data_IF_526624872911
#
_entry.id   IF_526624872911
#
_cell.length_a   1.000
_cell.length_b   1.000
_cell.length_c   1.000
_cell.angle_alpha   90.00
_cell.angle_beta   90.00
_cell.angle_gamma   90.00
#
_symmetry.space_group_name_H-M   'P 1'
#
loop_
_entity.id
_entity.type
_entity.pdbx_description
1 polymer ?
#
# COMPACT_ATOMS: atom_id res chain seq x y z
N UNK A 1 16.09 25.09 -11.55
CA UNK A 1 15.44 25.20 -9.83
C UNK A 1 15.79 23.30 -9.91
N UNK A 2 16.52 23.18 -9.32
CA UNK A 2 16.43 21.25 -8.76
C UNK A 2 15.57 21.14 -8.79
N UNK A 3 14.65 19.99 -8.37
CA UNK A 3 13.38 19.83 -8.39
C UNK A 3 14.13 18.79 -6.97
N UNK A 4 12.94 19.34 -6.01
CA UNK A 4 13.72 18.70 -4.43
C UNK A 4 13.06 17.59 -4.47
N UNK A 5 14.08 16.21 -4.42
CA UNK A 5 13.42 15.12 -4.28
C UNK A 5 12.16 14.98 -3.39
N UNK A 6 10.97 14.25 -3.51
CA UNK A 6 9.60 14.10 -2.96
C UNK A 6 10.30 12.95 -2.31
N UNK A 7 11.38 12.49 -1.90
CA UNK A 7 11.47 10.95 -1.56
C UNK A 7 10.93 11.18 0.54
N UNK A 8 11.36 12.75 0.78
CA UNK A 8 11.36 13.22 2.47
C UNK A 8 9.96 12.17 3.00
N UNK A 9 8.92 12.13 2.17
CA UNK A 9 7.82 11.82 2.97
C UNK A 9 7.17 10.26 2.86
N UNK A 10 8.07 9.43 1.95
CA UNK A 10 7.71 7.99 2.20
C UNK A 10 7.14 7.82 3.43
N UNK A 11 5.72 6.97 3.11
CA UNK A 11 5.18 6.13 4.90
C UNK A 11 5.81 5.10 4.72
N UNK A 12 6.62 4.66 3.40
CA UNK A 12 7.11 2.67 3.82
C UNK A 12 8.17 2.85 2.56
N UNK A 13 9.52 2.53 3.03
CA UNK A 13 10.39 2.65 2.76
C UNK A 13 10.63 1.53 1.31
N UNK A 14 10.41 0.34 2.07
CA UNK A 14 10.35 -1.32 1.99
C UNK A 14 9.10 -2.12 1.80
N UNK A 15 8.76 -3.21 1.57
CA UNK A 15 8.49 -4.42 1.75
C UNK A 15 9.45 -5.29 1.47
N UNK A 16 9.14 -6.74 2.18
CA UNK A 16 9.81 -8.19 2.06
C UNK A 16 8.50 -9.02 2.24
N UNK A 17 8.34 -10.07 1.85
CA UNK A 17 7.17 -10.83 1.95
C UNK A 17 8.31 -12.08 1.23
N UNK A 18 7.57 -13.14 2.38
CA UNK A 18 8.28 -14.90 2.39
C UNK A 18 6.41 -15.55 2.21
N UNK A 19 6.75 -16.28 1.39
CA UNK A 19 5.58 -17.69 1.76
C UNK A 19 4.19 -17.06 1.60
N UNK A 20 3.79 -16.03 0.72
CA UNK A 20 2.22 -15.63 0.34
C UNK A 20 1.72 -15.44 -0.77
N UNK A 21 1.14 -16.77 -0.67
CA UNK A 21 0.10 -17.14 -2.27
C UNK A 21 1.85 -17.78 -3.26
N UNK A 22 2.29 -16.86 -4.72
CA UNK A 22 2.84 -17.36 -5.36
C UNK A 22 4.29 -16.48 -4.97
N UNK A 23 4.66 -15.50 -4.09
CA UNK A 23 5.57 -15.33 -3.51
C UNK A 23 6.70 -15.73 -2.34
N UNK A 24 7.31 -16.79 -3.26
CA UNK A 24 8.27 -17.54 -2.38
C UNK A 24 9.30 -16.10 -1.36
N UNK A 25 9.91 -15.86 -2.08
CA UNK A 25 11.01 -14.89 -1.06
C UNK A 25 11.10 -13.48 -2.05
N UNK A 26 10.31 -12.20 -1.96
CA UNK A 26 10.84 -11.12 -2.40
C UNK A 26 12.22 -10.54 -2.41
N UNK A 27 13.07 -11.11 -1.06
CA UNK A 27 13.75 -10.15 -0.88
C UNK A 27 12.85 -8.67 0.17
N UNK A 28 13.86 -7.52 0.17
CA UNK A 28 13.64 -6.59 0.54
C UNK A 28 12.74 -5.90 -1.10
N UNK A 29 11.66 -5.59 -1.65
CA UNK A 29 11.42 -4.44 -2.43
C UNK A 29 10.54 -2.96 -2.26
N UNK A 30 12.06 -2.02 -2.65
CA UNK A 30 12.22 -0.36 -2.34
C UNK A 30 10.40 -0.06 -2.72
N UNK A 31 10.27 0.39 -2.00
CA UNK A 31 8.54 1.53 -2.70
C UNK A 31 9.30 3.05 -2.49
N UNK A 32 8.83 3.75 -3.71
CA UNK A 32 9.20 4.80 -3.78
C UNK A 32 7.58 5.61 -3.91
N UNK A 33 7.67 6.47 -3.63
CA UNK A 33 6.62 8.06 -3.76
C UNK A 33 5.39 7.07 -5.03
N UNK A 34 5.89 6.79 -6.00
CA UNK A 34 4.81 6.36 -6.81
C UNK A 34 5.61 4.80 -7.01
N UNK A 35 5.05 3.99 -7.03
CA UNK A 35 5.33 2.58 -7.14
C UNK A 35 4.08 1.61 -7.80
N UNK A 36 4.54 1.34 -9.11
CA UNK A 36 3.65 0.16 -10.19
C UNK A 36 4.22 -0.67 -10.05
N UNK A 37 3.08 -1.33 -10.00
CA UNK A 37 3.21 -2.72 -10.09
C UNK A 37 2.66 -3.92 -11.55
N UNK A 38 3.51 -4.15 -12.41
CA UNK A 38 3.01 -4.71 -13.29
C UNK A 38 3.20 -6.24 -13.85
N UNK A 39 2.40 -6.49 -14.63
CA UNK A 39 2.84 -7.90 -14.98
C UNK A 39 1.63 -9.02 -15.42
N UNK A 40 1.66 -9.96 -15.99
CA UNK A 40 -0.10 -10.92 -16.56
C UNK A 40 -0.43 -10.63 -15.29
N UNK A 41 -2.22 -11.51 -15.43
CA UNK A 41 -2.87 -11.80 -14.88
C UNK A 41 -2.19 -12.68 -13.98
N UNK A 42 -2.68 -12.76 -12.89
CA UNK A 42 -2.58 -14.41 -11.65
C UNK A 42 -0.96 -14.48 -11.42
N UNK A 43 0.31 -13.37 -11.96
CA UNK A 43 1.87 -12.69 -11.28
C UNK A 43 1.76 -12.63 -10.30
N UNK A 44 0.93 -12.42 -9.59
CA UNK A 44 1.33 -12.01 -7.61
C UNK A 44 0.98 -10.50 -7.14
N UNK A 45 1.01 -9.91 -8.33
CA UNK A 45 0.45 -8.21 -7.87
C UNK A 45 -0.12 -8.51 -6.88
N UNK A 46 -0.88 -8.24 -6.83
CA UNK A 46 -2.05 -8.45 -5.59
C UNK A 46 -1.53 -9.20 -4.66
N UNK A 47 -1.01 -9.91 -4.23
CA UNK A 47 -0.28 -10.80 -3.35
C UNK A 47 0.52 -9.73 -2.27
N UNK A 48 1.35 -8.68 -2.98
CA UNK A 48 2.05 -7.75 -2.35
C UNK A 48 1.30 -6.37 -1.62
N UNK A 49 -0.11 -6.11 -2.46
CA UNK A 49 -0.87 -5.24 -1.54
C UNK A 49 -1.84 -6.21 -0.53
N UNK A 50 -2.18 -6.89 -0.89
CA UNK A 50 -2.82 -8.20 0.24
C UNK A 50 -1.46 -8.22 1.44
N UNK A 51 -0.54 -8.45 1.37
CA UNK A 51 -0.15 -8.73 2.35
C UNK A 51 0.26 -7.33 3.38
N UNK A 52 0.16 -5.81 2.67
CA UNK A 52 -0.08 -4.66 3.48
C UNK A 52 -1.66 -4.73 3.78
N UNK A 53 -2.39 -5.02 3.30
CA UNK A 53 -3.75 -5.37 3.88
C UNK A 53 -4.19 -6.11 5.00
N UNK A 54 -3.46 -7.35 5.16
CA UNK A 54 -3.66 -8.02 6.10
C UNK A 54 -2.75 -7.60 6.63
N UNK A 55 -2.27 -7.17 7.01
CA UNK A 55 -1.66 -6.29 8.25
C UNK A 55 -2.71 -4.71 8.57
N UNK A 56 -2.97 -4.74 7.74
CA UNK A 56 -4.20 -2.93 7.75
C UNK A 56 -5.17 -3.81 8.71
N UNK A 57 -5.76 -4.73 8.14
CA UNK A 57 -7.07 -5.77 9.28
C UNK A 57 -6.71 -6.69 10.09
N UNK A 58 -5.53 -6.70 10.39
CA UNK A 58 -4.79 -7.62 11.45
C UNK A 58 -4.74 -5.80 12.56
N UNK A 59 -4.30 -5.29 12.09
CA UNK A 59 -4.23 -3.74 13.45
C UNK A 59 -5.36 -3.00 13.74
N UNK A 60 -6.77 -3.20 12.40
CA UNK A 60 -7.70 -2.38 13.23
C UNK A 60 -8.97 -3.63 13.87
N UNK A 61 -7.90 -4.78 13.85
CA UNK A 61 -8.93 -5.93 14.76
C UNK A 61 -8.97 -5.57 16.30
N UNK A 62 -10.08 -5.72 16.64
CA UNK A 62 -10.54 -5.73 18.24
C UNK A 62 -10.16 -7.22 19.10
N UNK A 63 -10.30 -8.48 17.94
CA UNK A 63 -9.59 -9.98 17.87
C UNK A 63 -8.38 -9.81 18.65
N UNK A 64 -7.59 -10.11 19.82
CA UNK A 64 -6.17 -10.02 20.39
C UNK A 64 -5.74 -11.55 20.33
N UNK A 65 -6.34 -12.63 20.63
CA UNK A 65 -6.24 -13.99 20.69
C UNK A 65 -5.71 -14.27 19.03
N UNK A 66 -5.51 -13.50 17.89
CA UNK A 66 -5.55 -14.04 16.64
C UNK A 66 -3.94 -13.55 16.16
N UNK A 67 -2.98 -13.80 15.88
CA UNK A 67 -1.50 -13.54 15.46
C UNK A 67 -1.46 -12.39 14.45
N UNK A 68 -2.58 -13.10 13.42
CA UNK A 68 -2.61 -12.42 12.28
C UNK A 68 -4.49 -12.64 11.67
N UNK A 69 -5.26 -11.77 11.18
CA UNK A 69 -6.30 -11.89 10.57
C UNK A 69 -6.68 -12.01 9.21
N UNK A 70 -6.78 -13.50 8.71
CA UNK A 70 -6.44 -13.36 7.39
C UNK A 70 -7.86 -13.50 6.68
N UNK A 71 -8.96 -13.72 7.19
CA UNK A 71 -10.46 -13.47 6.61
C UNK A 71 -10.96 -12.05 7.11
N UNK A 72 -10.98 -10.90 6.61
CA UNK A 72 -11.92 -9.68 7.42
C UNK A 72 -12.11 -8.72 5.89
N UNK A 73 -12.08 -7.39 6.23
CA UNK A 73 -13.04 -6.72 5.70
C UNK A 73 -12.03 -6.11 4.10
N UNK A 74 -10.99 -6.23 4.46
CA UNK A 74 -9.87 -5.54 3.00
C UNK A 74 -9.45 -6.93 2.53
N UNK A 75 -8.98 -8.23 2.91
CA UNK A 75 -9.05 -9.45 2.47
C UNK A 75 -9.49 -10.94 2.98
N UNK A 76 -9.95 -11.54 2.07
CA UNK A 76 -10.52 -13.00 2.62
C UNK A 76 -9.54 -13.46 1.85
N UNK A 77 -8.39 -14.21 2.49
CA UNK A 77 -7.31 -15.38 1.75
C UNK A 77 -7.27 -16.66 2.26
N UNK A 78 -9.05 -17.01 2.71
CA UNK A 78 -9.24 -18.63 2.90
C UNK A 78 -8.42 -19.31 4.49
N UNK A 79 -8.48 -20.15 4.29
CA UNK A 79 -6.97 -20.92 5.55
C UNK A 79 -5.51 -20.55 5.43
N UNK A 80 -5.42 -21.07 6.84
CA UNK A 80 -3.44 -20.79 6.50
C UNK A 80 -2.91 -21.54 4.55
N UNK A 81 -3.77 -22.58 5.08
CA UNK A 81 -3.07 -22.81 3.96
C UNK A 81 -3.32 -22.56 2.16
N UNK A 82 -4.28 -22.02 2.39
CA UNK A 82 -4.67 -21.29 1.14
C UNK A 82 -3.89 -20.50 0.74
N UNK A 83 -3.25 -19.22 2.19
CA UNK A 83 -2.23 -17.99 1.81
C UNK A 83 -1.44 -18.59 1.59
N UNK A 84 -0.49 -19.65 2.77
CA UNK A 84 1.11 -19.84 2.40
C UNK A 84 1.18 -20.63 1.10
N UNK A 85 2.83 -20.06 0.66
CA UNK A 85 3.17 -21.07 -0.72
C UNK A 85 3.45 -22.34 -0.77
N UNK A 86 2.95 -22.76 -1.80
CA UNK A 86 2.88 -24.11 -2.06
C UNK A 86 1.81 -25.12 -1.42
N UNK A 87 1.03 -24.04 -0.31
CA UNK A 87 0.29 -25.19 0.73
C UNK A 87 0.62 -26.04 1.90
N UNK A 88 2.02 -25.47 1.91
CA UNK A 88 2.71 -26.04 2.95
C UNK A 88 2.94 -25.38 4.30
N UNK A 89 1.90 -26.10 5.15
CA UNK A 89 1.90 -25.81 6.62
C UNK A 89 2.97 -25.81 7.65
N UNK A 90 4.13 -26.41 6.93
CA UNK A 90 5.25 -26.53 8.14
C UNK A 90 6.15 -25.14 7.66
N UNK A 91 5.81 -24.28 6.43
CA UNK A 91 6.77 -22.88 6.30
C UNK A 91 5.86 -21.96 7.25
N UNK A 92 6.66 -20.88 7.07
CA UNK A 92 5.90 -20.03 7.57
C UNK A 92 6.17 -18.47 6.76
N UNK A 93 4.98 -17.62 7.19
CA UNK A 93 4.55 -16.87 6.82
C UNK A 93 5.52 -15.35 7.03
N UNK A 94 6.48 -14.28 6.56
CA UNK A 94 7.26 -13.45 6.96
C UNK A 94 7.08 -12.30 6.05
N UNK A 95 6.46 -11.71 7.10
CA UNK A 95 6.06 -9.60 6.07
C UNK A 95 7.08 -8.90 7.21
N UNK A 96 7.63 -8.27 6.23
CA UNK A 96 8.89 -7.31 6.63
C UNK A 96 8.22 -5.95 6.33
N UNK A 97 8.51 -4.57 7.09
CA UNK A 97 8.43 -3.14 6.59
C UNK A 97 9.43 -2.29 7.02
N UNK A 98 10.02 -2.03 5.69
CA UNK A 98 11.32 -0.89 6.38
C UNK A 98 10.29 0.58 6.19
N UNK A 99 10.73 1.55 7.12
CA UNK A 99 10.61 2.19 7.65
C UNK A 99 11.68 3.41 7.50
N UNK A 100 11.81 4.81 7.65
CA UNK A 100 12.81 6.10 7.97
C UNK A 100 12.00 6.47 8.96
N UNK A 101 12.64 6.43 10.48
CA UNK A 101 12.65 7.24 11.41
C UNK A 101 13.11 8.69 11.18
N UNK A 102 11.88 9.77 11.37
CA UNK A 102 12.70 11.15 11.31
C UNK A 102 12.09 11.90 12.48
N UNK A 103 12.69 11.24 13.51
CA UNK A 103 12.34 11.89 14.83
C UNK A 103 13.60 12.87 15.56
N UNK A 104 13.29 14.02 15.64
CA UNK A 104 14.69 14.97 17.31
C UNK A 104 15.06 13.74 17.87
N UNK A 105 16.37 14.71 18.22
CA UNK A 105 16.87 13.98 19.30
C UNK A 105 15.63 13.74 20.66
N UNK A 106 15.78 12.32 20.69
CA UNK A 106 15.06 12.51 22.29
C UNK A 106 15.64 11.64 23.47
N UNK A 107 15.79 12.16 24.85
CA UNK A 107 16.48 11.40 25.28
C UNK A 107 16.68 10.15 25.82
N UNK A 108 15.81 9.11 25.04
CA UNK A 108 15.36 7.78 24.91
C UNK A 108 16.57 6.89 24.41
N UNK A 109 16.86 7.70 22.91
CA UNK A 109 17.63 7.27 22.06
C UNK A 109 19.04 7.52 22.55
N UNK A 110 19.38 8.47 23.52
CA UNK A 110 20.95 8.47 24.57
C UNK A 110 21.10 7.23 24.21
N UNK A 111 20.27 6.42 25.24
CA UNK A 111 20.84 4.89 25.99
C UNK A 111 21.09 3.88 25.08
N UNK A 112 20.51 4.33 23.85
CA UNK A 112 20.72 3.44 22.64
C UNK A 112 22.19 3.44 21.74
N UNK A 113 23.23 4.69 22.22
CA UNK A 113 23.85 5.39 21.21
C UNK A 113 24.07 5.32 20.20
N UNK A 114 22.86 5.19 19.58
CA UNK A 114 22.27 5.40 17.97
C UNK A 114 21.66 6.21 17.72
N UNK A 115 21.77 7.65 16.80
CA UNK A 115 21.10 8.25 15.91
C UNK A 115 20.22 7.90 15.67
N UNK A 116 19.24 8.01 15.97
CA UNK A 116 17.89 7.37 15.16
C UNK A 116 17.09 8.52 14.71
N UNK A 117 17.91 9.88 14.13
CA UNK A 117 17.15 10.69 13.06
C UNK A 117 17.56 10.14 11.81
N UNK A 118 16.60 10.25 10.96
CA UNK A 118 17.10 9.88 10.10
C UNK A 118 17.24 8.37 9.38
N UNK A 119 17.01 7.51 10.47
CA UNK A 119 17.56 6.43 10.61
C UNK A 119 16.61 5.20 9.86
N UNK A 120 16.71 4.02 9.11
CA UNK A 120 15.90 3.02 8.26
C UNK A 120 15.97 2.01 9.20
N UNK A 121 14.78 1.42 9.59
CA UNK A 121 14.10 0.72 10.15
C UNK A 121 13.61 -0.68 9.55
N UNK A 122 13.72 -1.54 9.86
CA UNK A 122 12.98 -3.18 9.14
C UNK A 122 12.69 -3.18 10.50
N UNK A 123 11.24 -3.92 10.11
CA UNK A 123 9.89 -4.94 11.30
C UNK A 123 9.82 -5.43 10.56
N UNK A 124 10.01 -7.30 10.87
CA UNK A 124 9.81 -7.84 10.53
C UNK A 124 8.80 -9.00 11.24
N UNK A 125 8.01 -9.74 11.13
CA UNK A 125 6.76 -10.40 11.70
C UNK A 125 6.97 -11.97 10.73
N UNK A 126 7.03 -13.29 11.62
CA UNK A 126 6.77 -14.27 11.37
C UNK A 126 5.59 -15.06 11.84
N UNK A 127 4.87 -15.40 10.59
CA UNK A 127 3.70 -16.28 11.44
C UNK A 127 4.16 -17.52 10.75
N UNK A 128 3.64 -18.61 12.16
CA UNK A 128 3.33 -20.10 11.74
C UNK A 128 1.58 -20.53 11.50
N UNK A 129 2.01 -21.99 11.83
CA UNK A 129 0.47 -22.71 11.72
C UNK A 129 0.96 -23.74 12.83
N UNK A 130 0.24 -23.96 13.82
CA UNK A 130 0.24 -25.23 14.81
C UNK A 130 -0.67 -26.49 14.25
N UNK A 131 0.10 -27.25 13.95
CA UNK A 131 -0.89 -28.15 13.07
C UNK A 131 -1.78 -29.21 14.15
N UNK A 132 -1.12 -29.10 15.74
CA UNK A 132 -1.85 -29.68 16.91
C UNK A 132 -3.20 -29.16 17.53
N UNK A 133 -3.22 -27.65 17.31
CA UNK A 133 -4.01 -26.84 17.52
C UNK A 133 -4.73 -26.24 16.77
N UNK A 134 -4.65 -26.23 15.49
CA UNK A 134 -5.12 -26.50 14.40
C UNK A 134 -5.65 -24.30 14.03
N UNK A 135 -4.08 -23.90 14.44
CA UNK A 135 -4.49 -22.50 14.40
C UNK A 135 -3.00 -21.91 14.39
N UNK A 136 -3.47 -20.06 13.64
CA UNK A 136 -2.05 -19.18 13.73
C UNK A 136 -1.12 -19.17 14.95
N UNK A 137 -0.11 -19.12 15.30
CA UNK A 137 0.82 -19.16 15.89
C UNK A 137 1.87 -17.99 15.51
N UNK A 138 2.29 -16.71 16.77
CA UNK A 138 3.25 -15.92 16.14
C UNK A 138 4.69 -16.83 16.34
N UNK A 139 5.72 -16.63 15.65
CA UNK A 139 6.82 -17.41 15.50
C UNK A 139 8.20 -15.92 15.66
N UNK A 140 7.64 -15.14 15.69
CA UNK A 140 8.93 -14.29 15.88
C UNK A 140 8.55 -12.68 15.33
N UNK A 141 9.41 -11.91 15.82
CA UNK A 141 8.93 -10.18 15.64
C UNK A 141 10.79 -9.86 15.62
N UNK A 142 11.67 -9.63 14.45
CA UNK A 142 12.76 -8.99 14.12
C UNK A 142 12.97 -7.34 13.88
N UNK A 143 13.76 -6.84 14.97
CA UNK A 143 13.59 -5.17 14.17
C UNK A 143 15.15 -5.28 14.23
N UNK A 144 15.48 -4.58 13.21
CA UNK A 144 16.97 -4.43 12.29
C UNK A 144 16.72 -2.84 12.16
N UNK A 145 17.85 -2.18 12.45
CA UNK A 145 18.35 -0.73 12.15
C UNK A 145 19.28 -0.51 11.03
N UNK A 146 19.32 0.10 10.45
CA UNK A 146 20.62 0.03 9.10
C UNK A 146 21.19 -1.28 8.68
N UNK A 147 20.01 -1.90 8.27
CA UNK A 147 20.11 -3.71 8.39
C UNK A 147 20.84 -4.45 9.09
N UNK A 148 21.08 -4.06 10.43
CA UNK A 148 21.65 -4.82 11.28
C UNK A 148 20.76 -5.30 12.46
N UNK A 149 21.09 -5.92 13.01
CA UNK A 149 19.65 -6.97 13.93
C UNK A 149 20.00 -6.27 14.81
N UNK A 150 18.97 -5.76 15.84
CA UNK A 150 19.08 -5.08 17.17
C UNK A 150 18.25 -6.10 18.15
N UNK A 151 17.34 -6.58 17.91
CA UNK A 151 16.40 -7.42 18.57
C UNK A 151 15.23 -8.55 17.57
N UNK A 152 15.71 -9.88 18.17
CA UNK A 152 14.73 -10.54 17.89
C UNK A 152 14.15 -11.47 18.89
N UNK A 153 12.51 -11.65 18.73
CA UNK A 153 12.07 -12.24 19.37
C UNK A 153 12.29 -13.68 18.81
N UNK A 154 12.03 -14.72 19.26
CA UNK A 154 11.76 -15.89 18.74
C UNK A 154 11.82 -17.46 19.59
N UNK A 155 10.50 -18.24 19.14
CA UNK A 155 10.43 -19.00 19.84
C UNK A 155 9.87 -18.40 21.70
N UNK A 156 11.33 -19.00 22.33
CA UNK A 156 10.74 -19.09 24.02
C UNK A 156 12.16 -18.20 24.49
N UNK A 157 12.98 -17.26 23.82
CA UNK A 157 14.00 -16.03 23.75
C UNK A 157 13.72 -15.07 23.23
N UNK A 158 14.67 -13.66 23.81
CA UNK A 158 14.71 -12.82 22.96
C UNK A 158 15.89 -12.39 22.97
N UNK A 159 16.76 -12.03 21.73
CA UNK A 159 17.96 -11.83 21.79
C UNK A 159 18.35 -11.12 20.89
N UNK A 160 19.51 -10.19 20.92
CA UNK A 160 20.24 -9.50 19.79
C UNK A 160 20.94 -8.88 20.73
N UNK A 161 22.14 -7.68 19.65
CA UNK A 161 23.03 -6.83 19.84
C UNK A 161 22.70 -5.29 19.92
N UNK A 162 23.37 -5.00 20.80
CA UNK A 162 23.72 -3.22 20.99
C UNK A 162 25.04 -2.94 20.96
N UNK A 163 25.35 -2.20 20.20
CA UNK A 163 26.95 -2.04 20.20
C UNK A 163 27.36 -3.24 19.51
N UNK A 164 28.79 -3.87 20.84
CA UNK A 164 29.16 -4.73 20.55
C UNK A 164 28.82 -5.57 21.38
N UNK A 165 27.78 -5.12 21.85
CA UNK A 165 27.55 -6.82 23.53
C UNK A 165 25.83 -7.76 22.68
N UNK A 166 26.57 -8.67 22.98
CA UNK A 166 25.13 -9.79 22.72
C UNK A 166 24.39 -10.09 23.83
N UNK A 167 23.34 -10.13 23.79
CA UNK A 167 22.16 -10.59 24.76
C UNK A 167 21.25 -11.85 24.21
N UNK A 168 21.05 -12.49 24.94
CA UNK A 168 20.23 -13.71 25.06
C UNK A 168 19.12 -13.74 26.73
N UNK A 169 17.96 -13.97 26.39
CA UNK A 169 17.04 -14.19 27.42
C UNK A 169 16.58 -15.03 27.07
N UNK A 170 15.76 -15.48 28.22
CA UNK A 170 14.93 -17.02 28.21
C UNK A 170 13.65 -16.35 28.65
N UNK A 171 12.09 -16.49 27.81
CA UNK A 171 11.00 -16.71 28.53
C UNK A 171 10.50 -17.26 29.18
N UNK A 172 9.57 -17.30 29.87
CA UNK A 172 8.71 -18.20 30.91
C UNK A 172 8.18 -18.82 29.70
N UNK A 173 7.27 -19.66 30.31
CA UNK A 173 5.96 -20.52 29.88
C UNK A 173 5.06 -19.53 28.89
N UNK A 174 4.63 -19.15 30.39
CA UNK A 174 3.35 -18.15 30.15
C UNK A 174 3.85 -16.69 29.80
N UNK A 175 4.57 -16.67 29.71
CA UNK A 175 5.22 -15.19 28.23
C UNK A 175 5.43 -16.13 26.82
N UNK A 176 5.87 -17.35 26.73
CA UNK A 176 5.83 -17.67 25.64
C UNK A 176 4.34 -17.95 24.87
N UNK A 177 3.59 -18.75 25.59
CA UNK A 177 1.74 -18.68 24.90
C UNK A 177 1.44 -17.90 25.14
N UNK A 178 1.45 -16.32 25.76
CA UNK A 178 0.97 -14.69 25.39
C UNK A 178 1.53 -14.40 24.19
N UNK A 179 2.84 -14.36 23.62
CA UNK A 179 3.75 -14.17 22.49
C UNK A 179 3.00 -14.05 21.55
N UNK A 180 3.25 -15.72 21.50
CA UNK A 180 2.67 -16.83 20.33
C UNK A 180 1.19 -16.67 19.99
N UNK A 181 0.29 -16.42 20.89
CA UNK A 181 -1.33 -16.39 20.80
C UNK A 181 -1.81 -15.13 20.24
N UNK A 182 -0.84 -13.88 20.82
CA UNK A 182 -1.49 -12.64 20.64
C UNK A 182 -0.96 -11.94 19.23
N UNK A 183 -2.10 -11.39 18.83
CA UNK A 183 -2.44 -9.83 17.81
C UNK A 183 -0.21 -9.45 17.68
N UNK A 184 0.13 -9.37 16.30
CA UNK A 184 1.20 -9.09 16.47
C UNK A 184 1.44 -7.72 16.73
N UNK A 185 0.66 -6.27 16.55
CA UNK A 185 0.53 -5.51 17.16
C UNK A 185 0.16 -5.39 18.62
N UNK A 186 -0.42 -6.22 19.15
CA UNK A 186 -0.24 -5.79 20.59
C UNK A 186 0.22 -6.95 21.16
N UNK A 187 1.20 -7.23 20.82
CA UNK A 187 2.18 -8.38 21.67
C UNK A 187 2.65 -7.65 22.69
N UNK A 188 3.23 -5.87 22.65
CA UNK A 188 3.78 -5.31 23.55
C UNK A 188 3.11 -4.12 24.05
N UNK A 189 1.88 -4.40 23.92
CA UNK A 189 0.73 -3.47 24.82
C UNK A 189 0.80 -3.25 26.41
N UNK A 190 0.36 -2.15 26.17
CA UNK A 190 0.35 -1.67 27.91
C UNK A 190 0.51 -2.50 28.75
N UNK A 191 -0.79 -3.60 29.04
CA UNK A 191 -0.54 -4.49 29.75
C UNK A 191 0.88 -5.97 30.21
N UNK A 192 1.41 -5.94 29.47
CA UNK A 192 2.51 -6.56 28.98
C UNK A 192 3.62 -6.27 29.74
N UNK A 193 3.34 -4.94 29.79
CA UNK A 193 4.65 -4.31 30.99
C UNK A 193 4.49 -4.14 32.63
N UNK A 194 2.86 -4.21 32.92
CA UNK A 194 2.68 -3.94 34.23
C UNK A 194 1.68 -5.48 34.57
N UNK A 195 1.70 -6.49 33.93
CA UNK A 195 1.02 -8.12 34.80
C UNK A 195 1.89 -8.38 35.10
N UNK A 196 1.25 -9.14 36.48
CA UNK A 196 2.00 -9.65 37.36
C UNK A 196 3.53 -10.57 37.33
N UNK A 197 2.68 -11.43 36.27
CA UNK A 197 3.64 -12.78 35.25
C UNK A 197 4.52 -12.16 34.63
N UNK A 198 4.44 -11.03 34.68
CA UNK A 198 6.10 -10.15 33.78
C UNK A 198 7.17 -9.79 34.71
N UNK A 199 6.89 -9.82 36.01
CA UNK A 199 8.10 -9.11 37.22
C UNK A 199 9.02 -9.68 37.04
N UNK A 200 9.52 -10.82 36.39
CA UNK A 200 10.69 -11.59 36.47
C UNK A 200 11.72 -10.62 35.37
N UNK A 201 10.89 -10.24 33.88
CA UNK A 201 11.22 -9.80 32.58
C UNK A 201 10.82 -8.22 32.72
N UNK A 202 10.41 -7.45 34.03
CA UNK A 202 10.52 -5.97 33.97
C UNK A 202 11.83 -5.96 34.71
N UNK A 203 11.83 -7.07 35.60
CA UNK A 203 13.40 -7.14 36.70
C UNK A 203 14.25 -7.13 35.83
N UNK A 204 14.51 -7.37 34.65
CA UNK A 204 16.02 -7.96 33.79
C UNK A 204 15.63 -6.28 32.95
N UNK A 205 14.67 -6.08 32.83
CA UNK A 205 14.47 -4.97 31.61
C UNK A 205 14.93 -3.76 32.60
N UNK A 206 14.55 -3.68 34.05
CA UNK A 206 15.47 -2.47 34.83
C UNK A 206 16.65 -2.69 35.09
N UNK A 207 16.86 -3.50 35.23
CA UNK A 207 18.81 -3.88 35.20
C UNK A 207 19.72 -3.38 34.04
N UNK A 208 19.10 -3.79 32.70
CA UNK A 208 19.68 -3.59 31.37
C UNK A 208 18.99 -2.29 30.92
N UNK A 209 19.56 -0.99 30.89
CA UNK A 209 19.06 0.15 30.10
C UNK A 209 19.04 0.23 28.70
N UNK A 210 20.04 -0.66 28.28
CA UNK A 210 20.16 -0.83 26.92
C UNK A 210 18.86 -2.01 26.07
N UNK A 211 18.55 -2.96 26.59
CA UNK A 211 17.27 -3.72 26.97
C UNK A 211 15.98 -3.08 26.93
N UNK A 212 15.87 -2.38 28.02
CA UNK A 212 14.70 -1.44 27.94
C UNK A 212 14.38 -0.16 27.05
N UNK A 213 15.26 0.56 26.32
CA UNK A 213 15.31 1.24 25.40
C UNK A 213 15.06 0.81 24.35
N UNK A 214 15.39 -0.60 23.78
CA UNK A 214 15.11 -1.05 22.26
C UNK A 214 13.90 -1.90 22.60
N UNK A 215 13.27 -2.20 23.67
CA UNK A 215 11.66 -2.68 23.67
C UNK A 215 11.14 -1.03 23.53
N UNK A 216 11.52 -0.66 24.08
CA UNK A 216 10.31 1.76 24.03
C UNK A 216 10.68 1.60 22.46
N UNK A 217 11.68 1.65 22.35
CA UNK A 217 11.96 1.54 20.41
C UNK A 217 11.04 0.49 19.55
N UNK A 218 11.31 -0.85 20.21
CA UNK A 218 10.27 -1.88 19.20
C UNK A 218 8.73 -1.30 19.30
N UNK A 219 8.21 -1.48 20.47
CA UNK A 219 6.62 -0.12 21.02
C UNK A 219 6.18 0.69 19.91
N UNK A 220 7.19 1.72 19.93
CA UNK A 220 7.08 2.60 19.13
C UNK A 220 6.89 2.37 17.67
N UNK A 221 8.33 2.53 17.12
CA UNK A 221 7.78 1.43 15.67
C UNK A 221 6.31 0.27 15.41
N UNK A 222 6.44 -0.12 16.39
CA UNK A 222 4.72 -0.74 16.56
C UNK A 222 3.54 0.16 16.45
N UNK A 223 3.53 0.88 17.34
CA UNK A 223 2.42 1.93 17.06
C UNK A 223 2.63 2.95 16.35
N UNK A 224 3.41 3.50 15.58
CA UNK A 224 3.70 4.19 14.23
C UNK A 224 3.49 3.22 13.28
N UNK A 225 3.95 1.50 13.01
CA UNK A 225 2.92 1.10 11.92
C UNK A 225 1.71 1.15 12.32
N UNK A 226 1.26 0.38 13.19
CA UNK A 226 -0.26 0.56 13.41
C UNK A 226 -0.65 2.30 12.92
N UNK A 227 -0.55 3.03 13.84
CA UNK A 227 -1.05 4.80 12.65
C UNK A 227 -0.79 4.45 11.47
N UNK A 228 -0.15 4.22 10.82
CA UNK A 228 0.16 4.36 9.51
C UNK A 228 -0.80 3.24 8.85
N UNK A 229 -1.28 2.41 9.09
CA UNK A 229 -1.77 1.61 8.59
C UNK A 229 -3.28 1.80 9.24
N UNK A 230 -3.78 1.80 9.99
CA UNK A 230 -4.92 2.05 10.56
C UNK A 230 -5.19 3.45 9.96
N UNK A 231 -4.75 4.19 10.42
CA UNK A 231 -5.01 5.88 10.28
C UNK A 231 -4.84 6.26 8.85
N UNK A 232 -3.27 6.20 8.28
CA UNK A 232 -2.96 7.05 7.31
C UNK A 232 -2.88 5.53 5.69
N UNK A 233 -3.56 4.66 5.70
CA UNK A 233 -3.54 3.52 4.64
C UNK A 233 -4.98 3.73 4.31
N UNK A 234 -5.11 3.83 3.18
CA UNK A 234 -6.38 4.03 1.96
C UNK A 234 -6.29 2.78 0.74
N UNK A 235 -7.24 2.28 0.77
CA UNK A 235 -7.44 1.32 -0.51
C UNK A 235 -8.75 1.40 -1.28
N UNK A 236 -8.22 0.75 -2.68
CA UNK A 236 -9.24 1.29 -3.46
C UNK A 236 -9.28 0.02 -4.01
N UNK A 237 -9.77 -1.02 -4.62
CA UNK A 237 -9.95 -2.41 -4.92
C UNK A 237 -10.83 -2.08 -6.27
N UNK A 238 -9.95 -3.60 -7.36
CA UNK A 238 -10.61 -3.34 -8.80
C UNK A 238 -12.08 -2.97 -8.92
N UNK A 239 -12.95 -3.78 -8.68
CA UNK A 239 -14.56 -3.20 -8.68
C UNK A 239 -15.23 -2.18 -7.83
N UNK A 240 -15.48 -1.21 -8.53
CA UNK A 240 -15.64 0.04 -7.83
C UNK A 240 -17.24 -0.15 -8.12
N UNK A 241 -18.28 0.22 -7.04
CA UNK A 241 -19.82 0.59 -7.32
C UNK A 241 -20.13 1.57 -7.90
N UNK A 242 -21.43 1.11 -8.77
CA UNK A 242 -22.86 1.50 -9.55
C UNK A 242 -22.82 2.91 -8.77
N UNK A 243 -22.61 4.09 -9.66
CA UNK A 243 -23.47 5.38 -8.73
C UNK A 243 -25.01 5.32 -8.51
N UNK A 244 -25.40 5.95 -7.82
CA UNK A 244 -26.78 5.80 -7.64
C UNK A 244 -27.46 7.09 -7.88
N UNK A 245 -28.83 7.06 -8.32
CA UNK A 245 -29.26 8.49 -8.46
C UNK A 245 -29.56 9.35 -7.14
N UNK A 246 -29.69 8.75 -6.58
CA UNK A 246 -30.04 9.45 -4.59
C UNK A 246 -29.07 8.63 -3.90
N UNK A 247 -28.66 9.97 -2.48
CA UNK A 247 -27.80 9.40 -1.88
C UNK A 247 -27.85 9.73 -0.37
N UNK A 248 -28.23 9.08 0.65
CA UNK A 248 -28.53 9.31 2.16
C UNK A 248 -27.47 9.62 3.18
N UNK A 249 -27.47 10.87 3.05
CA UNK A 249 -26.36 11.32 4.39
C UNK A 249 -27.19 11.41 5.62
N UNK A 250 -26.19 10.04 6.18
CA UNK A 250 -26.44 9.28 7.62
C UNK A 250 -25.90 10.69 8.79
N UNK A 251 -25.43 11.94 8.59
CA UNK A 251 -25.02 12.48 9.14
C UNK A 251 -23.56 11.96 9.81
N UNK A 252 -23.16 10.80 9.77
CA UNK A 252 -21.50 10.50 10.05
C UNK A 252 -20.61 10.84 9.06
N UNK A 253 -19.66 11.27 9.58
CA UNK A 253 -18.67 11.58 8.51
C UNK A 253 -17.45 9.91 8.09
N UNK A 254 -17.47 9.79 6.74
CA UNK A 254 -16.66 8.52 6.73
C UNK A 254 -15.52 8.83 6.48
N UNK A 255 -14.70 7.50 6.87
CA UNK A 255 -13.17 8.32 7.26
C UNK A 255 -12.33 7.58 5.48
N UNK A 256 -12.92 7.26 4.97
CA UNK A 256 -12.20 7.09 4.09
C UNK A 256 -13.59 6.82 2.68
N UNK A 257 -13.06 6.84 1.32
CA UNK A 257 -14.54 6.42 0.31
C UNK A 257 -14.88 4.83 0.49
N UNK A 258 -14.31 4.11 0.85
CA UNK A 258 -14.34 2.42 0.96
C UNK A 258 -13.95 1.98 0.41
N UNK A 259 -13.97 0.44 0.26
CA UNK A 259 -13.10 -0.55 -0.49
C UNK A 259 -14.02 -0.43 -1.89
N UNK A 260 -14.39 0.07 -2.44
CA UNK A 260 -15.41 0.06 -3.63
C UNK A 260 -15.48 1.75 -3.89
N UNK A 261 -15.73 2.22 -2.96
CA UNK A 261 -15.54 3.74 -3.27
C UNK A 261 -17.42 4.05 -2.48
N UNK A 262 -18.33 3.19 -2.21
CA UNK A 262 -19.75 2.98 -1.35
C UNK A 262 -19.56 4.37 -0.93
N UNK A 263 -19.04 5.30 -0.03
CA UNK A 263 -18.73 6.29 0.62
C UNK A 263 -18.32 7.61 0.33
N UNK A 264 -17.91 7.66 -1.63
CA UNK A 264 -17.88 8.33 -2.12
C UNK A 264 -18.30 9.59 -1.87
N UNK A 265 -19.45 9.68 -2.25
CA UNK A 265 -20.55 10.71 -2.29
C UNK A 265 -20.80 11.94 -0.76
N UNK A 266 -20.77 10.72 0.14
CA UNK A 266 -20.78 10.83 1.31
C UNK A 266 -19.20 11.75 2.24
N UNK A 267 -18.48 11.49 1.76
CA UNK A 267 -16.87 12.31 1.92
C UNK A 267 -17.09 13.67 0.94
N UNK A 268 -17.70 13.83 -0.20
CA UNK A 268 -18.37 14.87 -0.70
C UNK A 268 -18.79 15.59 -0.11
N UNK A 269 -19.90 15.31 0.80
CA UNK A 269 -20.90 16.00 1.11
C UNK A 269 -20.45 16.50 2.64
N UNK A 270 -19.44 15.72 3.30
CA UNK A 270 -18.52 15.90 4.49
C UNK A 270 -18.17 17.32 4.44
N UNK A 271 -17.23 17.17 3.05
CA UNK A 271 -16.61 18.20 3.04
C UNK A 271 -17.06 19.15 2.39
N UNK A 272 -18.27 19.26 1.56
CA UNK A 272 -18.77 20.95 0.98
C UNK A 272 -20.16 21.12 2.10
N UNK A 273 -20.20 20.61 3.63
CA UNK A 273 -20.66 21.13 4.70
C UNK A 273 -19.66 21.73 5.38
N UNK A 274 -19.01 21.02 5.65
CA UNK A 274 -17.34 22.21 6.55
C UNK A 274 -16.71 22.94 5.49
N UNK A 275 -16.71 23.58 4.30
CA UNK A 275 -16.43 24.42 3.31
C UNK A 275 -14.83 23.96 3.52
N UNK A 276 -14.47 22.48 3.51
CA UNK A 276 -13.16 22.64 2.98
C UNK A 276 -12.64 21.96 1.77
N UNK A 277 -11.17 22.23 1.44
CA UNK A 277 -10.90 22.43 -0.21
C UNK A 277 -11.02 21.58 -1.13
N UNK A 278 -11.89 20.20 -0.56
CA UNK A 278 -11.90 18.85 -1.26
C UNK A 278 -12.56 19.09 -2.16
N UNK A 279 -13.64 19.93 -2.42
CA UNK A 279 -15.04 20.22 -3.53
C UNK A 279 -14.42 20.97 -4.38
N UNK A 280 -13.62 22.00 -4.36
CA UNK A 280 -13.30 22.90 -5.18
C UNK A 280 -11.66 22.08 -5.96
N UNK A 281 -11.54 21.27 -5.29
CA UNK A 281 -10.23 20.41 -6.13
C UNK A 281 -10.29 19.53 -6.83
N UNK A 282 -11.76 18.74 -6.44
CA UNK A 282 -12.73 17.55 -7.08
C UNK A 282 -12.62 18.18 -8.45
N UNK A 283 -13.84 19.47 -8.49
CA UNK A 283 -14.02 20.76 -9.34
C UNK A 283 -12.97 20.48 -10.64
N UNK A 284 -11.78 20.77 -10.18
CA UNK A 284 -10.48 21.20 -11.20
C UNK A 284 -10.06 19.80 -11.53
N UNK A 285 -10.13 18.89 -10.77
CA UNK A 285 -9.50 17.57 -11.37
C UNK A 285 -10.60 16.74 -12.69
N UNK A 286 -11.58 16.91 -12.21
CA UNK A 286 -13.25 16.49 -13.16
C UNK A 286 -13.08 17.39 -14.40
N UNK A 287 -12.65 18.46 -14.47
CA UNK A 287 -13.10 19.71 -15.52
C UNK A 287 -11.63 19.31 -16.42
N UNK A 288 -10.41 19.14 -15.63
CA UNK A 288 -8.89 19.17 -16.62
C UNK A 288 -9.16 17.63 -17.42
N UNK A 289 -10.08 16.49 -16.35
CA UNK A 289 -10.05 15.36 -17.30
C UNK A 289 -10.65 15.70 -18.18
N UNK A 290 -11.60 16.37 -18.22
CA UNK A 290 -13.06 16.28 -19.47
C UNK A 290 -13.77 15.66 -19.12
N UNK A 291 -14.04 14.81 -17.74
CA UNK A 291 -14.55 14.23 -17.45
C UNK A 291 -16.46 15.03 -17.45
N UNK A 292 -16.15 16.18 -16.79
CA UNK A 292 -17.64 17.15 -16.50
C UNK A 292 -16.96 18.27 -16.51
N UNK A 293 -17.78 19.85 -16.77
CA UNK A 293 -17.40 20.93 -16.79
C UNK A 293 -17.35 21.35 -15.23
N UNK A 294 -18.40 21.10 -14.36
CA UNK A 294 -18.66 20.99 -13.15
C UNK A 294 -19.53 19.59 -12.53
N UNK A 295 -19.19 19.52 -11.28
CA UNK A 295 -19.60 18.81 -10.15
C UNK A 295 -20.65 19.32 -9.18
N UNK A 296 -21.84 19.14 -9.05
CA UNK A 296 -22.93 19.83 -7.93
C UNK A 296 -23.49 18.45 -7.41
N UNK A 297 -23.45 18.62 -5.88
CA UNK A 297 -24.71 18.18 -5.01
C UNK A 297 -25.89 18.70 -4.58
N UNK A 298 -26.37 18.16 -5.17
CA UNK A 298 -28.04 19.16 -5.13
C UNK A 298 -28.55 18.03 -3.80
N UNK A 299 -29.34 19.06 -2.89
CA UNK A 299 -30.40 18.26 -1.94
C UNK A 299 -31.79 17.94 -3.04
N UNK A 300 -32.81 17.11 -2.71
CA UNK A 300 -33.94 16.65 -2.91
C UNK A 300 -34.85 16.51 -2.37
N UNK A 301 -34.36 15.79 -0.79
CA UNK A 301 -35.13 16.62 0.22
C UNK A 301 -34.35 16.05 1.76
N UNK A 302 -34.78 16.14 2.53
CA UNK A 302 -33.87 16.38 3.97
C UNK A 302 -33.03 15.32 4.24
N UNK A 303 -31.64 15.38 4.19
CA UNK A 303 -30.94 13.87 4.30
C UNK A 303 -30.66 13.69 2.87
N UNK A 304 -31.04 13.49 2.02
CA UNK A 304 -31.42 13.03 0.64
C UNK A 304 -30.61 13.84 -0.73
N UNK A 305 -29.44 13.61 -1.42
CA UNK A 305 -28.84 14.85 -2.15
C UNK A 305 -28.60 13.51 -3.29
N UNK A 306 -28.59 14.33 -4.66
CA UNK A 306 -27.89 13.80 -5.70
C UNK A 306 -27.19 14.17 -6.14
N UNK A 307 -25.85 13.65 -6.98
CA UNK A 307 -24.79 14.45 -7.70
C UNK A 307 -25.11 14.36 -9.22
N UNK A 308 -24.90 15.35 -9.35
CA UNK A 308 -25.31 15.86 -11.09
C UNK A 308 -23.75 16.75 -11.43
N UNK A 309 -23.55 16.52 -12.63
CA UNK A 309 -22.32 17.08 -13.14
C UNK A 309 -23.12 17.71 -14.92
N UNK A 310 -22.25 19.10 -14.86
CA UNK A 310 -22.91 19.55 -16.23
C UNK A 310 -21.77 18.74 -17.44
N UNK A 311 -22.53 18.81 -18.27
CA UNK A 311 -22.07 17.80 -19.71
C UNK A 311 -21.35 18.75 -20.33
N UNK A 312 -20.17 18.90 -21.27
CA UNK A 312 -18.98 19.85 -21.28
C UNK A 312 -19.18 20.16 -22.73
N UNK A 313 -20.19 19.69 -23.33
CA UNK A 313 -20.79 19.82 -24.75
C UNK A 313 -22.07 20.45 -24.83
N UNK A 314 -23.32 19.77 -23.93
CA UNK A 314 -24.46 20.72 -24.19
C UNK A 314 -25.03 21.61 -22.85
N UNK A 315 -24.03 22.12 -21.69
CA UNK A 315 -24.76 22.67 -20.52
C UNK A 315 -25.82 22.57 -20.23
N UNK A 316 -25.55 20.85 -20.18
CA UNK A 316 -26.98 20.48 -19.02
C UNK A 316 -26.24 19.93 -17.98
N UNK A 317 -27.09 19.65 -16.80
CA UNK A 317 -26.69 18.92 -15.28
C UNK A 317 -27.44 17.55 -15.41
N UNK A 318 -26.46 16.29 -15.60
CA UNK A 318 -26.93 14.95 -15.83
C UNK A 318 -26.92 14.38 -14.72
N UNK A 319 -27.24 13.51 -13.90
CA UNK A 319 -27.10 12.73 -12.90
C UNK A 319 -26.09 12.16 -13.18
N UNK A 320 -24.89 12.15 -12.35
CA UNK A 320 -23.69 10.72 -12.48
C UNK A 320 -24.27 9.85 -12.73
N UNK A 321 -25.29 8.99 -12.65
CA UNK A 321 -24.84 7.42 -13.12
C UNK A 321 -25.89 7.54 -14.59
N UNK A 322 -26.07 8.89 -15.48
CA UNK A 322 -26.06 9.28 -17.01
C UNK A 322 -25.11 9.06 -17.75
N UNK A 323 -23.93 9.49 -17.26
CA UNK A 323 -22.60 9.80 -17.61
C UNK A 323 -22.23 8.38 -17.71
N UNK A 324 -21.00 8.66 -18.76
CA UNK A 324 -20.41 6.85 -19.31
C UNK A 324 -19.45 6.47 -17.77
N UNK A 325 -20.07 4.99 -17.72
CA UNK A 325 -19.30 4.15 -16.78
C UNK A 325 -17.88 4.83 -16.37
N UNK A 326 -17.05 5.03 -17.28
CA UNK A 326 -15.64 5.34 -17.36
C UNK A 326 -15.82 6.31 -15.58
N UNK A 327 -16.81 7.26 -15.93
CA UNK A 327 -16.45 8.75 -15.39
C UNK A 327 -16.53 8.04 -13.88
N UNK A 328 -17.84 7.52 -13.43
CA UNK A 328 -18.25 7.07 -12.08
C UNK A 328 -17.02 6.16 -11.19
N UNK A 329 -16.05 5.71 -12.52
CA UNK A 329 -15.48 4.41 -11.77
C UNK A 329 -13.69 5.23 -11.46
N UNK A 330 -13.72 6.57 -12.23
CA UNK A 330 -12.68 7.42 -11.90
C UNK A 330 -12.87 8.19 -10.12
N UNK A 331 -14.36 8.41 -10.22
CA UNK A 331 -14.67 9.18 -9.35
C UNK A 331 -14.08 9.08 -7.42
N UNK A 332 -14.34 8.16 -6.91
CA UNK A 332 -13.38 7.10 -5.75
C UNK A 332 -11.97 7.65 -5.78
N UNK A 333 -11.43 6.91 -7.24
CA UNK A 333 -10.28 7.44 -6.72
C UNK A 333 -9.70 8.93 -6.71
N UNK A 334 -9.97 9.79 -7.45
CA UNK A 334 -9.52 11.02 -7.43
C UNK A 334 -10.12 11.69 -6.06
N UNK A 335 -11.31 11.69 -5.10
CA UNK A 335 -12.27 11.55 -4.22
C UNK A 335 -11.32 11.28 -3.33
N UNK A 336 -11.15 10.11 -3.02
CA UNK A 336 -9.41 9.77 -1.99
C UNK A 336 -8.46 10.15 -1.87
N UNK A 337 -7.87 10.76 -3.15
CA UNK A 337 -6.50 10.81 -3.35
C UNK A 337 -6.43 12.13 -2.87
N UNK A 338 -7.80 13.03 -3.21
CA UNK A 338 -7.16 14.83 -2.79
C UNK A 338 -8.13 14.54 -0.82
N UNK A 339 -8.66 13.79 -0.47
CA UNK A 339 -9.40 13.63 0.70
C UNK A 339 -7.57 13.20 1.38
N UNK A 340 -7.16 12.10 1.27
CA UNK A 340 -5.97 11.67 1.94
C UNK A 340 -5.04 12.45 2.69
N UNK A 341 -4.71 12.79 3.43
CA UNK A 341 -3.97 13.72 4.45
C UNK A 341 -2.34 13.14 3.89
N UNK A 342 -1.23 13.94 4.00
CA UNK A 342 0.22 13.74 3.47
C UNK A 342 0.86 13.01 4.46
N UNK A 343 1.58 12.03 4.05
CA UNK A 343 2.02 11.08 4.38
C UNK A 343 1.12 9.93 4.62
N UNK A 344 0.14 10.21 3.65
CA UNK A 344 -0.76 9.02 3.39
C UNK A 344 -0.29 7.79 2.68
N UNK A 345 -0.73 6.28 2.59
CA UNK A 345 -0.55 5.16 1.39
C UNK A 345 -1.74 4.78 1.02
N UNK A 346 -1.36 5.19 -0.47
CA UNK A 346 -2.99 4.79 -1.50
C UNK A 346 -2.66 3.34 -1.44
N UNK A 347 -3.45 2.39 -1.88
CA UNK A 347 -3.46 1.00 -2.30
C UNK A 347 -4.16 0.95 -3.26
N UNK A 348 -4.14 1.48 -4.90
CA UNK A 348 -5.16 1.36 -5.57
C UNK A 348 -5.22 0.00 -6.99
N UNK A 349 -5.67 -0.48 -7.31
CA UNK A 349 -5.78 -2.17 -8.04
C UNK A 349 -6.99 -1.50 -9.21
N UNK A 350 -5.69 -1.56 -10.26
CA UNK A 350 -6.35 -1.56 -11.59
C UNK A 350 -7.13 -0.27 -12.06
N UNK A 351 -6.55 1.31 -11.38
CA UNK A 351 -7.04 2.26 -11.77
C UNK A 351 -8.05 2.50 -13.32
N UNK A 352 -6.96 1.68 -14.20
CA UNK A 352 -7.37 2.06 -16.17
C UNK A 352 -8.57 1.71 -16.18
N UNK A 353 -10.02 0.50 -15.74
CA UNK A 353 -10.41 -0.32 -15.82
C UNK A 353 -11.20 0.65 -16.30
N UNK A 354 -12.29 0.52 -17.39
CA UNK A 354 -13.18 1.37 -18.06
C UNK A 354 -13.16 2.64 -18.35
N UNK A 355 -11.62 2.66 -18.54
CA UNK A 355 -11.49 4.23 -18.91
C UNK A 355 -10.58 4.48 -19.70
N UNK A 356 -11.05 5.30 -20.51
CA UNK A 356 -10.42 6.15 -22.05
C UNK A 356 -9.31 5.87 -22.05
N UNK A 357 -8.12 5.59 -23.08
CA UNK A 357 -6.91 5.76 -22.79
C UNK A 357 -6.48 7.22 -22.37
N UNK A 358 -6.47 8.24 -22.91
CA UNK A 358 -6.43 9.49 -22.19
C UNK A 358 -7.20 9.64 -21.18
N UNK A 359 -7.52 9.32 -20.55
CA UNK A 359 -7.83 9.50 -18.83
C UNK A 359 -6.81 8.75 -17.93
N UNK A 360 -6.37 7.33 -18.30
CA UNK A 360 -5.58 6.36 -18.06
C UNK A 360 -3.76 7.46 -18.06
N UNK A 361 -3.36 7.88 -19.35
CA UNK A 361 -2.64 8.84 -19.12
C UNK A 361 -2.78 9.81 -17.88
N UNK A 362 -4.04 10.51 -18.04
CA UNK A 362 -4.10 11.84 -16.82
C UNK A 362 -3.66 10.94 -15.48
N UNK A 363 -4.34 9.88 -15.09
CA UNK A 363 -3.88 9.75 -14.02
C UNK A 363 -3.00 9.46 -13.42
N UNK A 364 -1.77 9.58 -14.24
CA UNK A 364 -0.43 9.71 -13.95
C UNK A 364 0.01 11.28 -13.22
N UNK A 365 -0.90 12.11 -14.36
CA UNK A 365 -0.48 13.30 -13.86
C UNK A 365 -1.02 13.80 -12.19
N UNK A 366 -2.75 13.18 -12.05
CA UNK A 366 -2.78 13.27 -10.76
C UNK A 366 -1.67 12.55 -9.77
N UNK A 367 -1.25 11.12 -9.90
CA UNK A 367 -0.62 10.56 -9.19
C UNK A 367 0.44 11.55 -8.58
N UNK A 368 0.99 12.14 -9.57
CA UNK A 368 2.12 12.80 -9.31
C UNK A 368 1.91 14.01 -8.72
N UNK A 369 0.64 14.38 -9.07
CA UNK A 369 0.48 15.54 -7.83
C UNK A 369 0.21 15.24 -5.86
N UNK A 370 -0.69 14.15 -6.55
CA UNK A 370 -0.81 13.45 -4.81
C UNK A 370 0.50 12.99 -3.97
N UNK A 371 1.53 12.84 -4.75
CA UNK A 371 2.79 12.43 -4.74
C UNK A 371 4.03 13.69 -4.35
N UNK A 372 3.96 14.38 -5.02
CA UNK A 372 4.29 15.95 -4.37
C UNK A 372 3.79 16.76 -3.46
N UNK A 373 2.35 16.18 -2.87
CA UNK A 373 1.68 16.19 -1.51
C UNK A 373 2.18 15.91 -0.66
N UNK A 374 3.05 14.47 -1.00
CA UNK A 374 3.56 14.09 0.08
C UNK A 374 2.88 12.54 0.39
N UNK A 375 2.17 12.49 -0.11
CA UNK A 375 1.28 10.98 -0.67
C UNK A 375 2.20 9.87 -0.98
N UNK A 376 1.73 8.75 -0.33
CA UNK A 376 2.56 7.59 -1.45
C UNK A 376 1.64 6.74 -1.89
N UNK A 377 1.77 6.53 -3.31
CA UNK A 377 0.98 5.36 -4.12
C UNK A 377 1.63 4.27 -4.43
N UNK A 378 0.50 3.21 -4.30
CA UNK A 378 1.18 2.02 -5.08
C UNK A 378 0.12 1.19 -5.38
N UNK A 379 0.19 1.13 -7.45
CA UNK A 379 -0.52 1.26 -7.93
C UNK A 379 -0.31 -0.51 -8.88
N UNK A 380 -1.53 -1.25 -8.22
CA UNK A 380 -1.82 -2.46 -9.33
C UNK A 380 -2.05 -1.98 -10.69
N UNK A 381 -1.40 -2.54 -12.04
CA UNK A 381 -2.18 -1.79 -12.92
C UNK A 381 -1.41 -2.15 -14.78
N UNK A 382 -2.16 -2.58 -15.55
CA UNK A 382 -2.06 -2.75 -16.95
C UNK A 382 -1.81 -1.81 -17.83
N UNK A 383 -2.10 -0.84 -17.44
CA UNK A 383 -1.72 0.53 -18.30
C UNK A 383 -0.06 0.65 -18.91
N UNK A 384 -0.42 0.50 -19.77
CA UNK A 384 0.70 0.99 -20.92
C UNK A 384 0.74 2.72 -20.80
N UNK A 385 -0.74 3.35 -21.11
CA UNK A 385 -0.64 4.64 -21.24
C UNK A 385 -0.16 5.09 -19.90
N UNK A 386 -0.73 4.60 -18.54
CA UNK A 386 -0.15 5.09 -17.09
C UNK A 386 1.40 5.24 -17.16
N UNK A 387 2.21 3.90 -17.37
CA UNK A 387 3.64 3.92 -17.41
C UNK A 387 4.12 5.38 -18.57
N UNK A 388 3.60 5.02 -19.41
CA UNK A 388 4.18 5.90 -20.90
C UNK A 388 3.98 7.64 -20.21
N UNK A 389 2.88 8.02 -19.47
CA UNK A 389 2.90 9.29 -19.49
C UNK A 389 3.78 9.29 -18.17
N UNK A 390 3.98 8.61 -17.19
CA UNK A 390 4.91 8.80 -16.39
C UNK A 390 6.71 9.33 -17.10
N UNK A 391 7.52 8.01 -17.45
CA UNK A 391 8.33 8.46 -18.27
C UNK A 391 8.20 9.88 -19.13
N UNK A 392 7.51 10.27 -19.88
CA UNK A 392 7.52 11.72 -20.38
C UNK A 392 7.43 12.46 -19.08
N UNK A 393 6.63 12.12 -18.31
CA UNK A 393 6.83 13.30 -17.13
C UNK A 393 8.06 13.57 -16.61
N UNK A 394 8.80 12.48 -16.35
CA UNK A 394 10.17 12.49 -15.98
C UNK A 394 11.20 13.19 -17.20
N UNK A 395 11.09 13.17 -18.57
CA UNK A 395 11.75 13.57 -19.46
C UNK A 395 11.78 15.03 -19.91
N UNK A 396 9.40 15.30 -18.84
CA UNK A 396 9.78 17.07 -19.09
C UNK A 396 9.81 17.56 -17.39
N UNK A 397 10.40 16.47 -16.73
CA UNK A 397 11.60 17.62 -15.51
C UNK A 397 10.27 17.51 -14.19
N UNK A 398 8.96 17.27 -15.01
CA UNK A 398 7.81 17.54 -14.16
C UNK A 398 7.69 16.44 -12.18
N UNK A 399 8.63 15.41 -12.86
CA UNK A 399 8.93 14.37 -11.23
C UNK A 399 9.89 13.47 -11.77
N UNK A 400 10.74 13.49 -10.23
CA UNK A 400 12.09 12.63 -10.82
C UNK A 400 12.18 11.20 -11.06
N UNK A 401 12.52 10.23 -11.58
CA UNK A 401 12.93 9.14 -11.78
C UNK A 401 12.85 8.41 -10.17
N UNK A 402 14.00 9.18 -9.48
CA UNK A 402 14.15 8.61 -8.26
C UNK A 402 12.93 8.36 -7.39
N UNK A 403 11.75 9.19 -7.74
CA UNK A 403 10.64 9.46 -7.27
C UNK A 403 9.37 8.44 -7.39
N UNK A 404 9.65 7.23 -8.43
CA UNK A 404 9.22 6.30 -9.04
C UNK A 404 9.78 4.83 -9.01
N UNK A 405 9.09 4.11 -8.81
CA UNK A 405 9.39 2.68 -8.68
C UNK A 405 8.51 2.02 -9.81
N UNK A 406 9.03 0.56 -10.45
CA UNK A 406 8.54 0.25 -11.76
C UNK A 406 8.62 -1.18 -11.79
N UNK A 407 7.96 -2.37 -10.82
CA UNK A 407 8.16 -3.61 -11.02
C UNK A 407 7.42 -4.51 -11.97
N UNK A 408 8.18 -5.55 -12.27
CA UNK A 408 7.40 -6.74 -13.51
C UNK A 408 7.18 -8.09 -12.77
N UNK A 409 5.95 -8.31 -12.94
CA UNK A 409 5.89 -9.87 -12.07
C UNK A 409 5.85 -10.67 -12.80
N UNK A 410 6.17 -11.96 -12.84
CA UNK A 410 6.18 -12.90 -13.91
C UNK A 410 6.07 -14.00 -12.73
N UNK A 411 4.99 -15.46 -13.07
CA UNK A 411 5.01 -16.47 -12.58
C UNK A 411 5.81 -17.32 -13.30
N UNK A 412 6.68 -17.81 -12.80
CA UNK A 412 7.51 -19.07 -12.87
C UNK A 412 7.18 -20.05 -12.26
N UNK A 413 7.85 -21.47 -12.68
CA UNK A 413 7.71 -22.49 -11.98
C UNK A 413 8.07 -22.68 -10.58
N UNK A 414 8.76 -21.75 -9.96
CA UNK A 414 9.53 -21.57 -8.28
C UNK A 414 8.89 -20.87 -8.18
N UNK A 415 7.93 -19.87 -8.46
CA UNK A 415 7.00 -18.99 -7.57
C UNK A 415 6.76 -17.64 -8.85
N UNK A 416 6.66 -16.73 -7.81
CA UNK A 416 6.72 -15.13 -8.62
C UNK A 416 7.86 -14.63 -8.65
N UNK A 417 8.48 -14.20 -9.59
CA UNK A 417 9.64 -13.43 -10.30
C UNK A 417 9.02 -12.04 -9.71
N UNK A 418 9.87 -11.34 -9.81
CA UNK A 418 9.73 -9.74 -9.17
C UNK A 418 11.33 -9.18 -9.79
N UNK A 419 11.04 -8.54 -11.30
CA UNK A 419 12.39 -7.80 -11.73
C UNK A 419 11.88 -6.63 -11.62
N UNK A 420 12.56 -5.28 -11.10
CA UNK A 420 12.50 -4.23 -11.31
C UNK A 420 12.99 -3.21 -12.69
N UNK A 421 12.22 -2.38 -13.11
CA UNK A 421 11.94 -2.16 -14.22
C UNK A 421 12.74 -0.15 -14.13
N UNK A 422 13.77 -0.07 -14.32
CA UNK A 422 14.69 0.75 -14.51
C UNK A 422 13.97 1.95 -15.71
N UNK A 423 13.79 3.38 -14.94
CA UNK A 423 13.68 4.08 -15.99
C UNK A 423 14.42 5.49 -15.70
N UNK A 424 15.29 6.34 -17.00
CA UNK A 424 16.52 6.85 -17.07
C UNK A 424 15.99 8.02 -16.98
N UNK A 425 16.84 8.92 -16.43
CA UNK A 425 16.54 10.71 -16.18
C UNK A 425 15.54 10.80 -17.77
N UNK A 426 16.07 10.69 -18.58
CA UNK A 426 15.62 10.71 -20.22
C UNK A 426 14.18 10.51 -20.16
N UNK A 427 13.44 9.50 -18.94
CA UNK A 427 12.53 9.00 -19.40
C UNK A 427 12.16 7.36 -19.92
N UNK A 428 13.24 7.26 -20.27
CA UNK A 428 13.59 5.45 -21.36
C UNK A 428 13.57 4.39 -20.02
N UNK A 429 12.90 3.50 -20.47
CA UNK A 429 13.32 2.08 -20.03
C UNK A 429 14.56 1.80 -19.85
N UNK A 430 15.08 0.88 -18.82
CA UNK A 430 16.43 0.17 -19.16
C UNK A 430 16.14 -1.23 -18.96
N UNK A 431 16.54 -1.82 -20.51
CA UNK A 431 16.11 -3.36 -20.66
C UNK A 431 14.85 -4.28 -20.09
N UNK A 432 13.52 -3.57 -20.72
CA UNK A 432 12.64 -3.94 -20.30
C UNK A 432 12.65 -5.83 -20.52
N UNK A 433 11.59 -6.48 -19.64
CA UNK A 433 11.64 -7.61 -20.15
C UNK A 433 11.07 -8.39 -21.47
N UNK A 434 10.92 -9.48 -21.77
CA UNK A 434 11.20 -9.46 -23.00
C UNK A 434 9.16 -9.86 -22.73
N UNK A 435 8.81 -9.25 -24.13
CA UNK A 435 7.37 -9.53 -24.00
C UNK A 435 6.18 -8.40 -23.36
N UNK A 436 7.33 -7.39 -22.50
CA UNK A 436 6.77 -6.05 -21.58
C UNK A 436 5.93 -5.16 -22.61
N UNK A 437 4.84 -4.94 -23.17
CA UNK A 437 4.18 -3.82 -23.82
C UNK A 437 4.43 -4.14 -25.02
N UNK A 438 4.76 -5.50 -25.78
CA UNK A 438 5.51 -5.64 -26.68
C UNK A 438 4.39 -6.32 -28.16
N UNK A 439 3.14 -6.29 -28.12
CA UNK A 439 2.35 -7.10 -28.33
C UNK A 439 2.01 -5.78 -29.35
N UNK A 440 1.49 -5.15 -28.87
CA UNK A 440 0.95 -3.93 -29.84
C UNK A 440 2.05 -3.17 -31.06
N UNK A 441 3.38 -3.68 -30.99
CA UNK A 441 4.82 -3.36 -31.50
C UNK A 441 5.02 -4.57 -32.64
N UNK A 442 4.63 -5.62 -32.12
CA UNK A 442 4.71 -6.85 -32.90
C UNK A 442 3.55 -6.82 -33.96
N UNK A 443 2.28 -6.55 -33.48
CA UNK A 443 1.34 -6.69 -34.28
C UNK A 443 1.03 -5.45 -35.27
N UNK A 444 1.82 -4.39 -34.82
CA UNK A 444 1.73 -3.21 -35.53
C UNK A 444 3.12 -3.93 -37.05
N UNK A 445 3.99 -4.18 -36.17
CA UNK A 445 5.12 -4.63 -37.51
C UNK A 445 4.60 -5.72 -38.29
N UNK A 446 3.56 -6.88 -37.79
CA UNK A 446 2.96 -8.03 -38.52
C UNK A 446 2.32 -7.87 -39.37
N UNK A 447 1.69 -6.27 -39.06
CA UNK A 447 0.83 -5.33 -40.31
C UNK A 447 1.17 -5.39 -41.22
N UNK A 448 1.97 -4.42 -40.84
CA UNK A 448 2.90 -3.78 -41.86
C UNK A 448 3.26 -4.55 -43.52
N UNK A 449 3.86 -5.62 -42.43
CA UNK A 449 4.63 -6.46 -43.48
C UNK A 449 3.61 -7.34 -44.45
N UNK A 450 2.45 -7.71 -43.67
CA UNK A 450 0.97 -8.01 -43.79
C UNK A 450 0.71 -7.38 -45.28
N UNK A 451 0.67 -6.13 -45.17
CA UNK A 451 0.29 -5.14 -45.91
C UNK A 451 0.75 -4.73 -47.05
N UNK A 452 2.58 -4.74 -47.30
CA UNK A 452 3.15 -4.79 -47.85
C UNK A 452 3.34 -5.72 -48.79
N UNK A 453 3.28 -7.23 -48.55
CA UNK A 453 3.37 -8.51 -48.99
C UNK A 453 1.90 -8.75 -50.18
N UNK A 454 0.98 -8.10 -49.56
CA UNK A 454 -0.22 -7.76 -50.07
C UNK A 454 -0.57 -7.16 -51.15
N UNK A 455 -0.05 -5.70 -51.21
CA UNK A 455 0.11 -4.81 -52.31
C UNK A 455 0.69 -5.01 -53.38
N UNK A 456 2.39 -5.90 -53.13
CA UNK A 456 3.24 -6.54 -54.04
C UNK A 456 2.30 -7.60 -54.74
N UNK A 457 1.58 -8.48 -54.36
CA UNK A 457 0.65 -9.54 -54.81
C UNK A 457 -0.43 -9.02 -55.92
N UNK A 458 -1.12 -7.96 -55.54
CA UNK A 458 -1.96 -6.95 -56.41
C UNK A 458 -1.36 -6.07 -57.66
N UNK A 459 0.00 -5.81 -57.38
CA UNK A 459 0.93 -5.40 -58.32
C UNK A 459 0.97 -6.27 -59.00
N UNK A 460 1.17 -7.27 -59.63
CA UNK A 460 1.63 -8.44 -60.57
C UNK A 460 0.25 -9.20 -60.71
#
# INVERSE_FOLDING_TARGET
MRSASISRWSALEGILIKNLKSLRDTGLIPLKPITLLLGPNSSGKTALLQAILLLKQTSESRNLMSPLIIRGKYVDLGSFRDLIFSHDLDKNLEIGLKLRIRAGPSRLYRDLLVDLSNTAILLKFTIGFDRRRERLINKGVELSIEEQLMLRLSGNTISGRLSEKEFEFSLSEEMIRTLRDRNIFHIFSFPFFYHPSYRSFTNIMERDRSLKALMYLLRRVLVWIQRLLVERTYYIGPLREYPQRYYIASGEYPRDVGLRGEHTVEVIYADFKRRVALYERLKSWVNKMGIARDIRLKPVAEGIYTLTVSDPRQEIDVNITDIGFGASQLLPIIVEGIYATRGSLLLIEQPEIHLHPRLQAMLADFFIELAKEGKQIIIETHSEHLLLRLQRRIAENMISNRDIAVYYFELTSSGTKISPITIDECGMLEAPPDGFFEEYLIDAHKLLIAAMKRRENEAR
#
